data_IF_094942072701
#
_entry.id   IF_094942072701
#
_cell.length_a   1.000
_cell.length_b   1.000
_cell.length_c   1.000
_cell.angle_alpha   90.00
_cell.angle_beta   90.00
_cell.angle_gamma   90.00
#
_symmetry.space_group_name_H-M   'P 1'
#
loop_
_entity.id
_entity.type
_entity.pdbx_description
1 polymer ?
#
# COMPACT_ATOMS: atom_id res chain seq x y z
N UNK A 1 19.58 5.91 10.97
CA UNK A 1 18.42 5.86 10.05
C UNK A 1 17.47 5.28 10.61
N UNK A 2 18.01 4.34 10.79
CA UNK A 2 16.49 2.87 11.40
C UNK A 2 15.76 3.58 12.21
N UNK A 3 15.97 3.96 13.00
CA UNK A 3 14.80 4.69 14.37
C UNK A 3 14.45 5.54 13.78
N UNK A 4 14.88 6.57 12.48
CA UNK A 4 14.20 8.12 11.95
C UNK A 4 13.00 7.00 10.92
N UNK A 5 13.21 5.86 10.69
CA UNK A 5 11.66 5.83 9.59
C UNK A 5 10.81 5.00 10.49
N UNK A 6 11.31 4.83 11.49
CA UNK A 6 10.48 3.19 12.07
C UNK A 6 9.54 3.97 12.40
N UNK A 7 7.92 3.35 12.38
CA UNK A 7 6.89 4.02 12.38
C UNK A 7 5.85 3.61 13.32
N UNK A 8 5.59 3.99 14.29
CA UNK A 8 5.07 4.05 16.01
C UNK A 8 4.12 4.97 16.15
N UNK A 9 2.92 4.41 17.12
CA UNK A 9 2.07 5.39 17.66
C UNK A 9 2.08 5.22 19.13
N UNK A 10 2.65 5.91 20.01
CA UNK A 10 2.40 6.05 21.62
C UNK A 10 2.16 7.28 21.55
N UNK A 11 1.07 7.22 23.09
CA UNK A 11 0.55 8.26 23.57
C UNK A 11 0.30 9.15 22.76
N UNK A 12 -0.99 8.91 21.65
CA UNK A 12 -1.45 10.06 20.91
C UNK A 12 -0.56 10.64 20.14
N UNK A 13 0.72 10.04 19.72
CA UNK A 13 1.85 11.16 18.81
C UNK A 13 2.00 9.84 17.79
N UNK A 14 2.48 9.84 16.79
CA UNK A 14 2.58 9.28 15.41
C UNK A 14 4.64 9.56 15.22
N UNK A 15 5.32 8.83 15.18
CA UNK A 15 6.69 9.35 14.51
C UNK A 15 7.06 8.14 13.55
N UNK A 16 8.27 8.26 12.95
CA UNK A 16 8.42 8.05 11.34
C UNK A 16 7.32 8.27 10.48
N UNK A 17 6.94 9.48 10.70
CA UNK A 17 6.05 10.21 9.62
C UNK A 17 6.35 11.59 8.81
N UNK A 18 6.27 12.06 7.84
CA UNK A 18 7.04 13.49 7.53
C UNK A 18 5.89 13.99 6.67
N UNK A 19 6.19 15.31 6.68
CA UNK A 19 5.04 16.08 5.62
C UNK A 19 5.70 16.05 4.28
N UNK A 20 4.90 15.49 3.35
CA UNK A 20 5.51 15.82 1.84
C UNK A 20 5.23 16.89 1.65
N UNK A 21 5.79 17.37 0.11
CA UNK A 21 5.87 18.17 -0.76
C UNK A 21 4.43 18.57 -1.16
N UNK A 22 3.53 17.81 -1.20
CA UNK A 22 1.87 17.29 -1.75
C UNK A 22 0.95 18.06 -0.64
N UNK A 23 1.53 18.35 0.91
CA UNK A 23 0.60 18.86 1.73
C UNK A 23 0.06 17.38 2.63
N UNK A 24 0.77 16.24 2.13
CA UNK A 24 0.42 15.15 2.97
C UNK A 24 1.19 14.52 3.78
N UNK A 25 0.64 13.53 4.95
CA UNK A 25 1.76 13.53 6.02
C UNK A 25 1.73 11.62 5.86
N UNK A 26 3.01 11.92 5.46
CA UNK A 26 3.20 10.25 4.93
C UNK A 26 4.44 9.26 6.01
N UNK A 27 3.86 8.31 6.03
CA UNK A 27 4.74 6.89 7.22
C UNK A 27 5.84 6.68 6.37
N UNK A 28 7.10 7.03 6.57
CA UNK A 28 8.40 6.39 5.87
C UNK A 28 8.74 5.50 6.11
N UNK A 29 8.55 4.37 7.04
CA UNK A 29 8.79 2.72 6.71
C UNK A 29 7.95 2.15 5.71
N UNK A 30 6.39 1.87 5.28
CA UNK A 30 6.11 1.59 4.84
C UNK A 30 6.00 1.86 3.01
N UNK A 31 6.35 2.84 3.02
CA UNK A 31 7.07 3.68 1.79
C UNK A 31 8.43 3.21 1.48
N UNK A 32 9.18 2.93 2.54
CA UNK A 32 10.60 2.14 2.05
C UNK A 32 10.56 0.94 1.92
N UNK A 33 9.62 0.30 2.53
CA UNK A 33 9.59 -1.07 2.58
C UNK A 33 9.03 -1.70 1.06
N UNK A 34 8.10 -0.44 0.73
CA UNK A 34 7.76 -1.70 -0.91
C UNK A 34 8.53 -0.97 -2.06
N UNK A 35 9.37 0.30 -2.00
CA UNK A 35 10.35 0.79 -2.85
C UNK A 35 11.65 -0.13 -2.60
N UNK A 36 11.95 -1.24 -1.40
CA UNK A 36 13.04 -1.99 -1.48
C UNK A 36 12.13 -3.36 -2.29
N UNK A 37 10.88 -3.26 -1.84
CA UNK A 37 10.47 -5.12 -2.21
C UNK A 37 10.45 -4.78 -3.69
N UNK A 38 10.22 -3.37 -4.42
CA UNK A 38 9.97 -3.30 -5.81
C UNK A 38 11.32 -3.46 -6.42
N UNK A 39 11.94 -3.09 -5.75
CA UNK A 39 13.99 -3.70 -6.35
C UNK A 39 14.15 -4.94 -6.41
N UNK A 40 13.97 -5.72 -5.28
CA UNK A 40 13.90 -7.09 -5.33
C UNK A 40 12.94 -7.62 -6.66
N UNK A 41 12.10 -7.37 -6.65
CA UNK A 41 10.97 -7.88 -7.99
C UNK A 41 10.47 -9.12 -7.91
N UNK A 42 10.84 -9.99 -6.71
CA UNK A 42 10.21 -11.16 -6.11
C UNK A 42 8.90 -10.97 -5.57
N UNK A 43 7.27 -10.88 -6.37
CA UNK A 43 6.34 -10.49 -6.34
C UNK A 43 5.65 -11.90 -5.42
N UNK A 44 6.00 -13.13 -5.95
CA UNK A 44 4.93 -14.24 -5.34
C UNK A 44 5.71 -15.16 -4.50
N UNK A 45 5.13 -15.42 -3.50
CA UNK A 45 5.47 -15.96 -1.91
C UNK A 45 4.79 -17.36 -2.12
N UNK A 46 4.90 -18.51 -2.15
CA UNK A 46 4.47 -19.45 -2.00
C UNK A 46 4.16 -19.84 -0.59
N UNK A 47 2.62 -19.86 0.34
CA UNK A 47 2.24 -20.45 1.08
C UNK A 47 2.41 -21.69 1.39
N UNK A 48 2.71 -21.98 2.18
CA UNK A 48 3.41 -24.00 2.66
C UNK A 48 1.95 -24.24 3.72
N UNK A 49 0.81 -24.34 2.53
CA UNK A 49 -0.37 -25.60 3.15
C UNK A 49 0.13 -26.41 2.98
N UNK A 50 0.71 -27.39 3.99
CA UNK A 50 0.92 -28.68 4.78
C UNK A 50 1.92 -29.33 3.57
N UNK A 51 3.01 -29.87 3.91
CA UNK A 51 3.86 -30.96 4.54
C UNK A 51 3.80 -31.48 5.95
N UNK A 52 3.15 -32.74 5.72
CA UNK A 52 3.19 -33.23 7.35
C UNK A 52 5.22 -33.99 7.06
N UNK A 53 5.45 -33.51 8.24
CA UNK A 53 7.20 -33.06 8.58
C UNK A 53 7.76 -34.94 8.51
N UNK A 54 8.41 -34.63 7.26
CA UNK A 54 9.48 -35.44 7.51
C UNK A 54 10.70 -35.10 8.26
N UNK A 55 10.67 -35.33 9.35
CA UNK A 55 11.78 -35.26 9.73
C UNK A 55 13.39 -35.39 9.24
N UNK A 56 13.87 -34.25 8.65
CA UNK A 56 15.50 -34.77 8.16
C UNK A 56 15.68 -35.56 9.45
N UNK A 57 16.19 -36.62 9.50
CA UNK A 57 17.34 -36.71 10.39
C UNK A 57 18.87 -36.54 10.04
N UNK A 58 19.62 -36.67 10.94
CA UNK A 58 20.73 -36.33 11.42
C UNK A 58 21.45 -37.70 10.46
N UNK A 59 22.64 -37.14 9.61
CA UNK A 59 23.43 -37.69 9.07
C UNK A 59 24.49 -36.82 7.85
N UNK A 60 24.87 -36.52 8.07
CA UNK A 60 26.54 -36.55 7.38
C UNK A 60 26.62 -36.61 6.18
N UNK A 61 27.66 -35.59 5.34
CA UNK A 61 28.42 -35.44 5.10
C UNK A 61 29.25 -34.16 3.94
N UNK A 62 30.19 -33.06 4.43
CA UNK A 62 30.71 -32.26 3.38
C UNK A 62 31.74 -33.12 2.10
N UNK A 63 31.51 -32.54 0.84
CA UNK A 63 32.48 -32.41 0.51
C UNK A 63 33.00 -30.83 0.13
N UNK A 64 34.45 -30.74 0.60
CA UNK A 64 34.91 -29.04 0.12
C UNK A 64 35.12 -29.32 -1.28
N UNK A 65 34.58 -28.30 -2.31
CA UNK A 65 35.60 -27.74 -3.61
C UNK A 65 35.60 -26.29 -3.87
N UNK A 66 36.56 -26.12 -3.54
CA UNK A 66 37.57 -25.28 -4.67
C UNK A 66 36.98 -23.74 -4.41
N UNK A 67 37.59 -22.79 -4.09
CA UNK A 67 37.48 -20.79 -4.90
C UNK A 67 37.88 -21.03 -5.88
N UNK A 68 36.78 -20.21 -6.57
CA UNK A 68 37.43 -19.27 -7.22
C UNK A 68 36.90 -17.63 -7.12
N UNK A 69 38.48 -17.05 -7.01
CA UNK A 69 38.17 -15.50 -7.14
C UNK A 69 38.02 -14.96 -8.21
N UNK A 70 37.36 -14.03 -8.62
CA UNK A 70 37.00 -13.07 -9.69
C UNK A 70 37.29 -11.58 -9.55
N UNK A 71 38.30 -11.27 -9.20
CA UNK A 71 39.22 -9.88 -9.76
C UNK A 71 38.46 -9.33 -10.69
N UNK A 72 37.79 -8.14 -10.25
CA UNK A 72 37.65 -7.12 -11.36
C UNK A 72 37.61 -5.57 -10.91
N UNK A 73 39.01 -5.27 -11.05
CA UNK A 73 39.50 -3.89 -10.82
C UNK A 73 38.96 -2.86 -11.27
N UNK A 74 38.54 -1.75 -10.52
CA UNK A 74 38.04 -0.54 -10.76
C UNK A 74 39.07 0.38 -11.66
N UNK A 75 38.04 0.70 -12.73
CA UNK A 75 38.69 1.69 -13.50
C UNK A 75 37.46 3.35 -13.31
N UNK A 76 38.10 4.01 -12.88
CA UNK A 76 37.00 5.41 -12.71
C UNK A 76 37.77 6.19 -14.12
N UNK A 77 36.91 6.75 -14.61
CA UNK A 77 37.02 7.84 -15.49
C UNK A 77 36.60 8.96 -14.47
N UNK A 78 37.53 10.34 -14.74
CA UNK A 78 37.72 11.58 -14.02
C UNK A 78 36.72 12.96 -14.60
N UNK A 79 35.94 13.53 -13.26
CA UNK A 79 35.17 14.39 -13.34
C UNK A 79 35.90 15.48 -14.38
N UNK A 80 34.88 15.95 -15.07
CA UNK A 80 35.47 17.58 -15.80
C UNK A 80 34.17 18.65 -15.72
N UNK A 81 34.72 19.66 -14.90
CA UNK A 81 33.84 20.49 -14.55
C UNK A 81 33.59 21.33 -16.19
N UNK A 82 31.98 21.60 -17.13
CA UNK A 82 31.93 22.61 -17.71
C UNK A 82 30.29 23.05 -16.62
N UNK A 83 30.16 24.41 -16.62
CA UNK A 83 28.86 24.97 -16.52
C UNK A 83 28.30 25.48 -17.70
N UNK A 84 27.14 25.60 -17.72
CA UNK A 84 26.73 26.92 -17.75
C UNK A 84 25.87 27.36 -17.04
N UNK A 85 25.58 28.38 -16.43
CA UNK A 85 24.79 29.64 -16.37
C UNK A 85 23.94 29.35 -17.33
N UNK A 86 22.54 30.07 -17.26
CA UNK A 86 21.83 31.53 -17.56
C UNK A 86 20.15 31.77 -16.99
N UNK A 87 19.90 32.27 -16.10
CA UNK A 87 18.74 33.26 -16.02
C UNK A 87 17.20 32.65 -16.29
N UNK A 88 16.47 33.13 -15.18
CA UNK A 88 15.15 33.34 -15.48
C UNK A 88 13.90 34.03 -16.46
N UNK A 89 13.00 33.12 -16.77
CA UNK A 89 12.14 34.13 -17.13
C UNK A 89 10.61 33.62 -16.70
N UNK A 90 9.68 34.38 -16.34
CA UNK A 90 8.86 34.51 -15.59
C UNK A 90 7.67 33.66 -17.32
N UNK A 91 6.57 32.90 -16.83
CA UNK A 91 5.82 32.54 -17.58
C UNK A 91 4.23 32.72 -16.86
N UNK A 92 3.73 33.82 -16.65
CA UNK A 92 2.19 33.82 -16.37
C UNK A 92 1.28 33.13 -16.77
N UNK A 93 0.16 32.84 -16.08
CA UNK A 93 -1.00 32.29 -15.75
C UNK A 93 -2.04 32.68 -16.95
N UNK A 94 -3.06 32.44 -17.96
CA UNK A 94 -3.99 32.63 -18.61
C UNK A 94 -4.54 31.59 -18.87
N UNK A 95 -6.17 31.51 -17.91
CA UNK A 95 -7.49 30.73 -18.68
C UNK A 95 -7.50 31.02 -19.64
N UNK A 96 -8.53 29.99 -20.09
CA UNK A 96 -9.85 30.17 -20.92
C UNK A 96 -10.95 29.85 -20.93
N UNK A 97 -11.98 31.25 -20.69
CA UNK A 97 -13.52 30.96 -20.32
C UNK A 97 -13.92 30.70 -21.38
N UNK A 98 -14.93 29.62 -21.68
CA UNK A 98 -15.98 29.31 -22.86
C UNK A 98 -17.61 29.30 -22.71
N UNK A 99 -18.02 30.10 -22.24
CA UNK A 99 -19.30 30.09 -22.49
C UNK A 99 -19.90 30.60 -24.38
N UNK A 100 -20.70 29.83 -24.76
CA UNK A 100 -22.02 30.21 -24.54
C UNK A 100 -22.61 29.18 -26.28
N UNK A 101 -23.60 28.43 -26.50
CA UNK A 101 -25.08 28.63 -25.92
C UNK A 101 -25.45 27.50 -26.43
N UNK A 102 -26.51 26.95 -26.16
CA UNK A 102 -28.39 26.09 -26.12
C UNK A 102 -28.54 25.65 -27.21
N UNK A 103 -28.64 24.57 -27.60
CA UNK A 103 -29.68 23.95 -28.25
C UNK A 103 -31.06 22.94 -27.11
N UNK A 104 -32.42 23.49 -27.13
CA UNK A 104 -33.26 22.79 -26.30
C UNK A 104 -34.60 22.35 -27.31
N UNK A 105 -34.37 20.77 -27.03
CA UNK A 105 -35.56 20.23 -27.16
C UNK A 105 -35.67 18.65 -26.80
N UNK A 106 -36.58 17.71 -26.16
CA UNK A 106 -37.80 18.53 -25.84
C UNK A 106 -38.67 17.08 -25.36
N UNK A 107 -38.93 17.05 -24.18
CA UNK A 107 -39.19 16.10 -23.34
C UNK A 107 -40.72 14.84 -24.09
N UNK A 108 -40.57 13.33 -24.05
CA UNK A 108 -41.79 13.07 -24.38
C UNK A 108 -42.09 11.41 -22.91
N UNK A 109 -42.24 11.29 -22.20
CA UNK A 109 -42.78 10.46 -21.10
C UNK A 109 -43.94 9.52 -21.61
N UNK A 110 -43.43 8.15 -21.61
CA UNK A 110 -44.54 7.39 -21.82
C UNK A 110 -44.63 6.32 -20.23
N UNK A 111 -45.44 6.23 -19.54
CA UNK A 111 -45.35 5.09 -18.39
C UNK A 111 -45.96 3.98 -19.39
N UNK A 112 -45.49 3.08 -18.61
CA UNK A 112 -46.27 1.54 -18.57
C UNK A 112 -45.68 0.66 -17.64
N UNK A 113 -46.38 0.48 -16.29
CA UNK A 113 -46.39 -0.39 -15.63
C UNK A 113 -46.30 -1.76 -15.97
N UNK A 114 -46.55 -3.01 -15.62
CA UNK A 114 -46.50 -4.24 -15.23
C UNK A 114 -45.87 -5.11 -14.33
N UNK A 115 -45.32 -5.79 -13.52
CA UNK A 115 -45.65 -7.14 -12.77
C UNK A 115 -44.69 -7.52 -12.48
N UNK A 116 -44.01 -7.74 -11.36
CA UNK A 116 -43.05 -8.53 -11.07
C UNK A 116 -42.87 -10.17 -11.55
N UNK A 117 -42.42 -10.76 -11.46
CA UNK A 117 -42.40 -12.24 -10.73
C UNK A 117 -41.09 -11.99 -9.54
N UNK A 118 -41.30 -12.92 -8.24
CA UNK A 118 -40.85 -13.02 -7.85
C UNK A 118 -39.19 -14.39 -8.07
N UNK A 119 -38.22 -14.17 -8.00
CA UNK A 119 -36.81 -14.93 -8.31
C UNK A 119 -36.40 -15.04 -7.16
N UNK A 120 -36.35 -15.91 -6.11
CA UNK A 120 -35.35 -16.22 -5.31
C UNK A 120 -34.34 -16.62 -5.73
N UNK A 121 -33.13 -15.66 -5.99
CA UNK A 121 -31.79 -16.16 -5.94
C UNK A 121 -30.79 -16.48 -4.79
N UNK A 122 -30.64 -17.55 -4.60
CA UNK A 122 -29.89 -17.81 -3.26
C UNK A 122 -28.43 -17.06 -3.71
N UNK A 123 -28.17 -16.62 -2.54
CA UNK A 123 -26.41 -16.28 -2.82
C UNK A 123 -25.87 -17.27 -2.86
N UNK A 124 -24.72 -17.22 -3.64
CA UNK A 124 -23.56 -18.59 -4.24
C UNK A 124 -22.88 -17.67 -2.78
N UNK A 125 -22.67 -19.06 -2.05
CA UNK A 125 -22.13 -19.18 -0.68
C UNK A 125 -20.68 -19.63 -1.08
N UNK A 126 -20.16 -19.36 -1.68
CA UNK A 126 -18.68 -19.90 -2.28
C UNK A 126 -17.61 -19.88 -1.35
N UNK A 127 -17.75 -20.26 -0.35
CA UNK A 127 -16.64 -20.36 0.77
C UNK A 127 -15.40 -20.19 0.03
N UNK A 128 -14.74 -19.25 -0.07
CA UNK A 128 -13.68 -18.41 -0.35
C UNK A 128 -12.17 -19.82 -0.14
N UNK A 129 -11.60 -20.09 -0.62
CA UNK A 129 -10.40 -21.00 -1.04
C UNK A 129 -9.56 -20.20 -0.07
N UNK A 130 -8.90 -20.99 0.71
CA UNK A 130 -7.48 -20.61 1.66
C UNK A 130 -6.34 -19.94 0.76
N UNK A 131 -5.82 -18.91 0.65
CA UNK A 131 -4.60 -18.44 -0.21
C UNK A 131 -3.59 -19.42 -0.60
N UNK A 132 -2.97 -19.76 -1.62
CA UNK A 132 -1.92 -20.07 -1.63
C UNK A 132 -0.88 -19.43 -2.19
N UNK A 133 -0.74 -18.50 -1.88
CA UNK A 133 0.16 -17.46 -2.34
C UNK A 133 -0.18 -16.46 -2.07
N UNK A 134 0.63 -15.43 -1.84
CA UNK A 134 0.75 -13.91 -1.65
C UNK A 134 1.91 -13.06 -2.30
N UNK A 135 1.53 -12.24 -2.27
CA UNK A 135 2.21 -10.93 -3.00
C UNK A 135 3.10 -10.09 -2.17
N UNK A 136 4.20 -10.65 -2.18
CA UNK A 136 5.38 -9.95 -1.65
C UNK A 136 5.66 -8.21 -1.46
N UNK A 137 4.99 -7.09 -1.96
CA UNK A 137 4.90 -6.02 -1.75
C UNK A 137 3.87 -5.56 -1.48
N UNK A 138 2.48 -6.60 -1.64
CA UNK A 138 1.25 -5.61 -0.88
C UNK A 138 1.82 -6.40 0.41
N UNK A 139 2.05 -7.73 0.93
CA UNK A 139 1.92 -8.08 2.22
C UNK A 139 3.32 -7.09 3.09
N UNK A 140 4.16 -6.67 2.60
CA UNK A 140 5.44 -5.82 3.55
C UNK A 140 4.43 -4.48 3.52
N UNK A 141 4.06 -4.01 2.71
CA UNK A 141 3.52 -2.47 2.54
C UNK A 141 2.12 -2.29 3.52
N UNK A 142 1.16 -3.38 3.40
CA UNK A 142 -0.18 -2.95 3.46
C UNK A 142 -0.68 -4.31 4.48
N UNK A 143 -1.00 -5.78 3.76
CA UNK A 143 -1.39 -6.82 4.23
C UNK A 143 -1.42 -7.13 5.17
N UNK A 144 0.06 -7.09 5.71
CA UNK A 144 0.47 -7.17 7.46
C UNK A 144 -0.45 -6.88 8.26
N UNK A 145 -0.25 -5.16 8.17
CA UNK A 145 -0.25 -4.49 9.15
C UNK A 145 -1.82 -4.35 9.46
N UNK A 146 -2.42 -4.19 8.07
CA UNK A 146 -4.16 -4.20 7.99
C UNK A 146 -4.62 -5.31 8.48
N UNK A 147 -4.24 -6.60 8.77
CA UNK A 147 -4.34 -7.77 9.16
C UNK A 147 -4.05 -8.26 10.81
N UNK A 148 -2.98 -7.27 11.09
CA UNK A 148 -2.81 -7.25 12.58
C UNK A 148 -3.52 -6.24 13.36
N UNK A 149 -3.61 -5.11 12.96
CA UNK A 149 -4.98 -4.08 13.48
C UNK A 149 -6.13 -4.43 13.28
N UNK A 150 -6.59 -5.12 13.00
CA UNK A 150 -8.45 -5.86 13.12
C UNK A 150 -8.63 -7.14 13.52
N UNK A 151 -7.26 -7.76 13.50
CA UNK A 151 -6.94 -8.87 15.00
C UNK A 151 -7.01 -8.40 16.37
N UNK A 152 -6.52 -7.22 16.28
CA UNK A 152 -6.01 -6.62 18.00
C UNK A 152 -7.20 -6.04 18.26
N UNK A 153 -8.44 -5.43 17.92
CA UNK A 153 -9.59 -4.86 17.90
C UNK A 153 -10.75 -5.10 17.45
N UNK A 154 -11.19 -6.33 17.73
CA UNK A 154 -12.67 -7.42 16.96
C UNK A 154 -13.70 -6.74 17.46
N UNK A 155 -13.80 -5.72 18.44
CA UNK A 155 -14.90 -5.20 19.43
C UNK A 155 -15.44 -4.14 18.76
N UNK A 156 -15.51 -2.84 17.89
CA UNK A 156 -15.55 -1.41 17.51
C UNK A 156 -16.73 -2.26 16.47
N UNK A 157 -18.01 -2.57 17.06
CA UNK A 157 -19.19 -2.58 15.80
C UNK A 157 -19.50 -1.11 15.34
N UNK A 158 -18.44 0.32 16.03
CA UNK A 158 -18.27 1.28 15.48
C UNK A 158 -17.08 1.93 14.70
N UNK A 159 -16.65 1.50 13.94
CA UNK A 159 -15.45 1.43 13.37
C UNK A 159 -14.31 1.60 13.83
N UNK A 160 -13.29 0.43 14.18
CA UNK A 160 -11.41 0.51 14.50
C UNK A 160 -11.56 1.79 12.83
N UNK A 161 -11.33 2.91 13.50
CA UNK A 161 -11.02 4.15 12.82
C UNK A 161 -9.72 4.10 11.91
N UNK A 162 -9.97 3.09 10.84
CA UNK A 162 -9.19 3.00 9.77
C UNK A 162 -8.56 5.21 9.27
N UNK A 163 -7.12 5.55 9.48
CA UNK A 163 -6.79 6.21 8.67
C UNK A 163 -7.24 7.50 9.90
N UNK A 164 -7.14 7.45 10.78
CA UNK A 164 -6.83 8.60 11.66
C UNK A 164 -6.01 9.59 11.59
N UNK A 165 -6.44 10.71 11.70
CA UNK A 165 -5.90 11.82 11.22
C UNK A 165 -4.96 12.73 12.27
N UNK A 166 -3.94 13.48 12.12
CA UNK A 166 -3.60 14.18 13.27
C UNK A 166 -3.01 15.55 12.61
N UNK A 167 -2.84 16.21 13.21
CA UNK A 167 -1.81 17.38 12.99
C UNK A 167 -0.24 17.91 13.62
N UNK A 168 0.58 18.68 12.71
CA UNK A 168 1.76 18.58 12.61
C UNK A 168 1.56 20.08 13.65
N UNK A 169 2.66 19.98 14.77
CA UNK A 169 2.56 21.57 15.71
C UNK A 169 3.12 22.26 15.10
N UNK A 170 4.10 22.50 13.78
CA UNK A 170 4.32 23.77 12.87
C UNK A 170 4.18 23.26 11.25
N UNK A 171 3.66 24.08 9.92
CA UNK A 171 3.81 23.84 8.77
C UNK A 171 5.02 23.92 8.74
N UNK A 172 5.79 25.40 9.09
CA UNK A 172 7.22 25.36 8.23
C UNK A 172 8.43 24.37 8.86
N UNK A 173 8.54 23.90 9.51
CA UNK A 173 9.45 23.17 10.44
C UNK A 173 8.46 22.10 11.07
N UNK A 174 7.99 21.52 10.44
CA UNK A 174 7.19 20.31 11.29
C UNK A 174 8.40 18.94 12.45
N UNK A 175 7.85 19.49 13.49
CA UNK A 175 8.83 18.48 14.27
C UNK A 175 8.20 17.24 15.05
N UNK A 176 6.34 17.64 15.55
CA UNK A 176 5.88 16.97 16.04
C UNK A 176 4.48 16.40 15.26
N UNK A 177 3.90 14.98 15.33
CA UNK A 177 2.50 14.78 14.70
C UNK A 177 1.69 14.17 15.81
N UNK A 178 0.74 15.07 16.14
CA UNK A 178 -0.17 14.50 17.34
C UNK A 178 -1.40 14.24 16.47
N UNK A 179 -1.95 12.63 16.72
CA UNK A 179 -3.09 12.49 16.81
C UNK A 179 -4.34 13.16 17.00
N UNK A 180 -5.78 13.07 16.12
CA UNK A 180 -6.71 13.46 16.83
C UNK A 180 -7.69 13.38 17.86
N UNK A 181 -7.19 11.62 17.43
CA UNK A 181 -7.59 10.67 18.36
C UNK A 181 -6.68 10.00 18.84
N UNK A 182 -6.58 10.07 20.64
CA UNK A 182 -5.45 9.02 21.31
C UNK A 182 -4.99 7.77 21.18
N UNK A 183 -6.13 7.32 21.22
CA UNK A 183 -6.42 5.57 21.28
C UNK A 183 -6.29 4.75 20.02
N UNK A 184 -6.23 5.89 18.69
CA UNK A 184 -6.15 4.98 17.38
C UNK A 184 -5.49 4.33 17.30
N UNK A 185 -6.20 3.64 15.80
CA UNK A 185 -4.83 2.49 15.65
C UNK A 185 -3.89 2.71 15.23
N UNK A 186 -2.98 2.18 15.08
CA UNK A 186 -1.80 2.18 14.20
C UNK A 186 -1.55 2.69 12.79
N UNK A 187 -2.75 2.00 12.10
CA UNK A 187 -2.85 2.11 10.90
C UNK A 187 -3.56 3.87 10.80
N UNK A 188 -2.92 4.45 10.94
CA UNK A 188 -3.43 5.98 10.65
C UNK A 188 -3.00 6.12 8.92
N UNK A 189 -4.19 7.79 9.15
CA UNK A 189 -3.67 8.48 7.41
C UNK A 189 -2.42 8.37 7.00
N UNK A 190 -1.42 8.74 7.75
CA UNK A 190 -0.02 8.68 6.87
C UNK A 190 0.24 7.72 7.17
N UNK A 191 0.35 6.45 7.61
CA UNK A 191 0.51 5.00 7.73
C UNK A 191 0.27 4.62 6.30
N UNK A 192 -1.31 4.88 6.22
CA UNK A 192 -1.90 4.35 4.50
C UNK A 192 -1.39 4.81 3.23
N UNK A 193 -1.20 6.14 3.72
CA UNK A 193 -0.27 7.26 2.77
C UNK A 193 0.94 6.85 2.36
N UNK A 194 1.99 6.42 3.04
CA UNK A 194 3.22 5.25 3.24
C UNK A 194 3.11 4.44 2.67
N UNK A 195 2.10 3.39 2.79
CA UNK A 195 1.63 2.17 2.29
C UNK A 195 1.34 2.12 1.18
N UNK A 196 0.66 3.31 0.74
CA UNK A 196 -0.02 2.92 -0.56
C UNK A 196 1.30 3.65 -1.86
N UNK A 197 1.34 4.92 -1.36
CA UNK A 197 3.07 5.67 -2.41
C UNK A 197 4.04 4.41 -2.32
N UNK A 198 4.70 3.65 -1.31
CA UNK A 198 5.36 2.56 -1.43
C UNK A 198 5.28 1.33 -2.43
N UNK A 199 3.75 0.87 -2.25
CA UNK A 199 3.43 0.22 -2.99
C UNK A 199 3.19 0.52 -4.72
N UNK A 200 2.91 1.14 -4.81
CA UNK A 200 2.84 2.12 -5.87
C UNK A 200 4.01 2.26 -6.56
N UNK A 201 5.08 3.22 -6.09
CA UNK A 201 6.62 2.98 -5.88
C UNK A 201 7.11 2.07 -6.71
N UNK A 202 7.00 1.14 -5.38
CA UNK A 202 7.26 -0.50 -5.95
C UNK A 202 6.95 -0.90 -7.28
N UNK A 203 5.75 -1.10 -7.14
CA UNK A 203 5.37 -1.63 -8.56
C UNK A 203 5.97 -0.98 -9.86
N UNK A 204 5.98 0.69 -9.64
CA UNK A 204 6.80 1.14 -10.76
C UNK A 204 8.28 0.36 -11.21
N UNK A 205 8.69 0.49 -9.94
CA UNK A 205 9.88 -0.07 -10.10
C UNK A 205 10.49 -1.89 -10.62
N UNK A 206 9.44 -2.50 -9.99
CA UNK A 206 9.02 -3.57 -10.44
C UNK A 206 9.16 -4.04 -11.90
N UNK A 207 8.86 -3.14 -12.56
CA UNK A 207 8.96 -3.09 -13.86
C UNK A 207 9.88 -1.95 -14.98
N UNK A 208 10.13 -1.12 -14.06
CA UNK A 208 11.33 -0.32 -14.76
C UNK A 208 12.73 -0.61 -15.45
N UNK A 209 12.91 -0.49 -16.35
CA UNK A 209 14.24 -0.27 -17.14
C UNK A 209 15.45 0.04 -16.07
N UNK A 210 16.39 -0.62 -16.48
CA UNK A 210 17.94 -0.08 -16.14
C UNK A 210 18.34 0.72 -16.77
N UNK A 211 18.88 1.56 -16.01
CA UNK A 211 19.15 2.51 -14.83
C UNK A 211 17.94 2.83 -14.49
N UNK A 212 17.73 2.31 -13.21
CA UNK A 212 16.42 3.10 -12.36
C UNK A 212 16.90 4.26 -11.74
N UNK A 213 15.97 5.51 -11.34
CA UNK A 213 16.40 6.86 -10.87
C UNK A 213 16.93 6.80 -9.32
N UNK A 214 17.98 7.65 -8.94
CA UNK A 214 18.29 7.72 -7.81
C UNK A 214 16.55 8.08 -7.09
N UNK A 215 16.69 7.63 -6.25
CA UNK A 215 15.65 7.69 -4.85
C UNK A 215 15.07 8.79 -5.02
N UNK A 216 16.08 10.44 -4.68
CA UNK A 216 15.32 11.65 -4.37
C UNK A 216 15.00 12.33 -5.64
N UNK A 217 15.30 11.61 -7.13
CA UNK A 217 14.61 12.08 -7.86
C UNK A 217 13.19 11.11 -8.33
N UNK A 218 13.19 9.93 -7.74
CA UNK A 218 11.84 9.13 -7.84
C UNK A 218 10.83 10.03 -6.79
N UNK A 219 10.85 10.36 -5.81
CA UNK A 219 10.03 11.00 -4.76
C UNK A 219 9.69 12.27 -5.37
N UNK A 220 10.73 13.46 -5.69
CA UNK A 220 10.45 14.84 -5.99
C UNK A 220 9.62 14.44 -7.34
N UNK A 221 9.65 13.76 -7.97
CA UNK A 221 8.89 13.40 -9.39
C UNK A 221 7.34 13.08 -8.50
N UNK A 222 6.89 11.73 -7.91
CA UNK A 222 6.14 11.25 -6.86
C UNK A 222 5.30 12.34 -6.40
N UNK A 223 6.15 12.94 -5.33
CA UNK A 223 5.06 14.13 -4.54
C UNK A 223 5.26 15.58 -5.32
N UNK A 224 5.41 15.65 -6.85
CA UNK A 224 5.27 16.53 -7.42
C UNK A 224 4.61 16.37 -8.96
N UNK A 225 5.31 16.50 -10.08
CA UNK A 225 4.72 16.76 -10.98
C UNK A 225 4.17 15.39 -11.86
N UNK A 226 4.83 14.23 -11.36
CA UNK A 226 4.65 12.73 -11.87
C UNK A 226 5.63 11.84 -12.31
N UNK A 227 5.95 10.67 -12.70
CA UNK A 227 7.10 9.68 -12.26
C UNK A 227 7.41 9.44 -13.68
N UNK A 228 8.44 9.81 -14.61
CA UNK A 228 9.15 9.83 -15.77
C UNK A 228 8.29 9.95 -17.04
N UNK A 229 7.48 11.72 -16.55
CA UNK A 229 7.08 12.53 -17.17
C UNK A 229 5.11 12.03 -17.53
N UNK A 230 5.06 10.31 -16.62
CA UNK A 230 3.79 10.28 -16.37
C UNK A 230 2.81 10.84 -15.37
N UNK A 231 1.71 12.38 -15.89
CA UNK A 231 1.46 12.98 -14.85
C UNK A 231 0.50 12.34 -13.92
N UNK A 232 0.06 10.52 -14.13
CA UNK A 232 -1.10 9.58 -13.53
C UNK A 232 -0.32 9.36 -13.05
N UNK A 233 0.84 9.38 -12.61
CA UNK A 233 1.35 8.68 -11.58
C UNK A 233 2.28 9.62 -10.22
N UNK A 234 1.28 10.29 -9.82
CA UNK A 234 1.62 11.38 -8.96
C UNK A 234 1.00 11.18 -7.40
N UNK A 235 1.47 11.45 -6.02
CA UNK A 235 0.64 11.21 -5.00
C UNK A 235 -0.51 11.58 -4.64
N UNK A 236 -1.15 12.57 -5.24
CA UNK A 236 -2.52 13.67 -5.09
C UNK A 236 -3.38 12.37 -5.44
N UNK A 237 -3.14 11.51 -6.81
CA UNK A 237 -3.44 10.69 -7.20
C UNK A 237 -3.87 9.07 -6.43
N UNK A 238 -2.89 9.21 -5.75
CA UNK A 238 -2.27 7.71 -4.76
C UNK A 238 -3.84 7.20 -4.32
N UNK A 239 -4.99 7.10 -3.93
CA UNK A 239 -6.11 6.50 -3.45
C UNK A 239 -7.00 5.92 -5.15
N UNK A 240 -6.84 6.58 -6.27
CA UNK A 240 -7.17 6.18 -7.74
C UNK A 240 -6.35 4.95 -8.47
N UNK A 241 -5.17 5.38 -8.12
CA UNK A 241 -4.07 4.33 -8.23
C UNK A 241 -4.06 3.35 -7.61
N UNK A 242 -4.22 2.94 -6.41
CA UNK A 242 -4.64 2.13 -5.36
C UNK A 242 -5.29 1.47 -5.73
N UNK A 243 -6.98 2.05 -5.53
CA UNK A 243 -7.79 1.17 -6.74
C UNK A 243 -7.66 0.26 -8.13
N UNK A 244 -7.05 1.18 -8.73
CA UNK A 244 -6.37 0.44 -9.58
C UNK A 244 -5.22 -1.42 -9.46
N UNK A 245 -4.73 -1.12 -8.31
CA UNK A 245 -3.79 -1.88 -8.20
C UNK A 245 -4.37 -3.21 -6.96
N UNK A 246 -5.30 -2.99 -6.03
CA UNK A 246 -6.04 -4.16 -5.85
C UNK A 246 -7.69 -3.90 -5.62
N UNK A 247 -7.94 -5.07 -5.58
CA UNK A 247 -9.65 -4.99 -4.96
C UNK A 247 -10.06 -5.58 -3.45
N UNK A 248 -11.23 -5.34 -3.19
CA UNK A 248 -11.23 -6.20 -1.86
C UNK A 248 -11.37 -7.29 -1.69
N UNK A 249 -11.78 -8.47 -2.97
CA UNK A 249 -11.17 -10.08 -3.08
C UNK A 249 -10.07 -10.20 -2.81
N UNK A 250 -9.31 -9.33 -3.81
CA UNK A 250 -7.59 -9.86 -3.87
C UNK A 250 -6.72 -9.43 -2.57
N UNK A 251 -7.10 -8.19 -1.76
CA UNK A 251 -7.02 -7.50 -0.70
C UNK A 251 -6.69 -8.53 0.56
N UNK A 252 -8.34 -8.83 0.82
CA UNK A 252 -8.61 -10.49 1.29
C UNK A 252 -8.17 -11.79 1.58
N UNK A 253 -7.60 -11.75 0.05
CA UNK A 253 -6.74 -13.08 -0.23
C UNK A 253 -5.53 -12.30 0.55
N UNK A 254 -4.65 -11.23 0.00
CA UNK A 254 -3.24 -10.89 0.76
C UNK A 254 -3.17 -10.87 2.17
N UNK A 255 -4.34 -10.23 2.77
CA UNK A 255 -3.92 -10.35 4.11
C UNK A 255 -4.56 -11.43 5.04
N UNK A 256 -5.21 -12.31 4.51
CA UNK A 256 -5.30 -13.55 5.15
C UNK A 256 -3.77 -14.45 4.84
N UNK A 257 -3.38 -14.43 3.77
CA UNK A 257 -1.90 -14.85 3.08
C UNK A 257 -1.05 -14.54 4.41
N UNK A 258 -0.49 -13.35 4.51
CA UNK A 258 0.26 -12.46 5.26
C UNK A 258 -0.34 -13.32 6.86
N UNK A 259 -1.35 -13.29 7.13
CA UNK A 259 -1.87 -13.55 8.85
C UNK A 259 -1.52 -15.12 8.88
N UNK A 260 -1.42 -16.16 7.74
CA UNK A 260 -1.11 -17.20 8.07
C UNK A 260 0.89 -17.47 7.89
N UNK A 261 1.44 -16.40 6.70
CA UNK A 261 2.37 -16.43 6.84
C UNK A 261 2.88 -16.11 8.66
N UNK A 262 2.26 -15.00 9.35
CA UNK A 262 2.90 -14.17 10.76
C UNK A 262 2.51 -15.34 11.73
N UNK A 263 1.59 -16.32 11.68
CA UNK A 263 1.15 -17.53 12.33
C UNK A 263 2.31 -18.65 12.60
N UNK A 264 2.65 -18.72 11.00
CA UNK A 264 3.75 -19.69 11.23
C UNK A 264 5.51 -19.28 10.95
N UNK A 265 5.97 -18.11 11.36
CA UNK A 265 6.77 -17.36 11.14
C UNK A 265 7.23 -17.97 13.06
N UNK A 266 8.07 -18.90 13.81
CA UNK A 266 8.36 -18.81 14.88
C UNK A 266 9.91 -18.18 15.05
N UNK A 267 9.99 -16.99 16.27
CA UNK A 267 8.99 -17.11 17.54
C UNK A 267 7.80 -15.44 17.39
N UNK A 268 7.16 -15.11 16.31
CA UNK A 268 7.25 -13.55 15.99
C UNK A 268 5.82 -12.81 16.61
N UNK A 269 5.05 -13.98 16.56
CA UNK A 269 3.51 -13.69 17.09
C UNK A 269 2.33 -14.37 17.38
N UNK A 270 3.11 -14.33 18.95
CA UNK A 270 2.20 -15.04 19.89
C UNK A 270 0.38 -14.60 19.79
N UNK A 271 0.27 -13.49 19.95
CA UNK A 271 -1.40 -13.08 19.60
C UNK A 271 -1.82 -14.14 18.15
N UNK A 272 -1.05 -14.67 17.68
CA UNK A 272 -1.60 -15.24 16.39
C UNK A 272 -1.81 -16.81 16.97
N UNK A 273 -1.20 -17.23 17.73
CA UNK A 273 -1.23 -18.49 18.24
C UNK A 273 -2.68 -18.97 18.26
N UNK A 274 -3.01 -20.56 18.12
CA UNK A 274 -4.36 -20.85 18.06
C UNK A 274 -5.52 -20.05 17.82
N UNK A 275 -5.84 -19.15 16.80
CA UNK A 275 -6.24 -18.71 15.79
C UNK A 275 -6.65 -19.28 14.60
N UNK A 276 -8.05 -19.50 14.66
CA UNK A 276 -8.97 -20.25 13.48
C UNK A 276 -8.49 -19.89 12.21
N UNK A 277 -8.64 -20.61 10.98
CA UNK A 277 -8.41 -19.96 9.84
C UNK A 277 -9.63 -18.98 9.89
N UNK A 278 -10.35 -19.39 9.96
CA UNK A 278 -11.42 -18.58 9.86
C UNK A 278 -11.72 -17.55 10.71
N UNK A 279 -11.41 -17.29 11.88
CA UNK A 279 -10.93 -16.62 12.18
C UNK A 279 -10.18 -15.06 11.77
N UNK A 280 -8.86 -15.44 10.80
CA UNK A 280 -7.91 -14.74 10.17
C UNK A 280 -8.86 -14.62 9.14
N UNK A 281 -9.70 -15.56 7.91
CA UNK A 281 -10.44 -14.62 7.30
C UNK A 281 -11.34 -13.58 7.46
N UNK A 282 -12.04 -13.96 8.63
CA UNK A 282 -13.19 -12.86 9.04
C UNK A 282 -12.62 -11.64 9.52
N UNK A 283 -11.05 -11.56 9.80
CA UNK A 283 -10.43 -9.98 10.22
C UNK A 283 -9.88 -9.89 8.74
N UNK A 284 -9.27 -10.34 7.81
CA UNK A 284 -8.88 -9.91 6.21
C UNK A 284 -9.77 -9.58 5.76
N UNK A 285 -10.88 -10.24 6.14
CA UNK A 285 -12.25 -9.50 4.65
C UNK A 285 -12.85 -7.88 5.49
N UNK A 286 -12.61 -8.20 6.88
CA UNK A 286 -12.98 -6.64 7.27
C UNK A 286 -12.22 -5.72 6.84
N UNK A 287 -10.65 -6.13 7.22
CA UNK A 287 -9.81 -5.23 7.28
C UNK A 287 -9.43 -4.60 5.40
N UNK A 288 -9.93 -5.56 4.46
CA UNK A 288 -9.94 -5.57 2.98
C UNK A 288 -11.52 -4.17 2.70
N UNK A 289 -12.01 -4.49 3.52
CA UNK A 289 -13.86 -3.91 3.00
C UNK A 289 -13.07 -2.76 3.64
N UNK A 290 -12.80 -2.34 5.01
CA UNK A 290 -13.05 -1.44 5.43
C UNK A 290 -11.44 -0.34 4.74
N UNK A 291 -10.71 -0.36 4.33
CA UNK A 291 -10.01 -0.21 3.19
C UNK A 291 -10.06 0.14 2.02
N UNK A 292 -10.83 -0.73 1.26
CA UNK A 292 -11.23 -0.23 -0.08
C UNK A 292 -12.20 0.78 -0.42
N UNK A 293 -13.70 0.55 0.99
CA UNK A 293 -14.80 1.67 1.12
C UNK A 293 -14.78 2.71 1.35
N UNK A 294 -13.49 3.01 2.97
CA UNK A 294 -13.91 3.77 3.72
C UNK A 294 -12.33 4.63 3.04
N UNK A 295 -11.26 4.30 2.48
CA UNK A 295 -10.20 4.73 2.52
C UNK A 295 -9.90 4.99 1.32
N UNK A 296 -9.84 3.96 -0.05
CA UNK A 296 -9.92 4.20 -1.38
C UNK A 296 -11.12 5.10 -2.17
N UNK A 297 -12.42 5.06 -1.28
CA UNK A 297 -13.41 5.52 -1.76
C UNK A 297 -14.54 4.89 -3.09
N UNK A 298 -13.69 3.58 -2.84
CA UNK A 298 -14.08 2.49 -3.63
C UNK A 298 -16.17 2.30 -2.88
N UNK A 299 -17.38 2.57 -3.58
CA UNK A 299 -18.55 2.22 -3.38
C UNK A 299 -18.59 1.06 -3.64
N UNK A 300 -18.74 -0.04 -2.41
CA UNK A 300 -19.21 -1.48 -2.71
C UNK A 300 -20.55 -1.43 -3.38
N UNK A 301 -20.66 -2.47 -4.35
CA UNK A 301 -22.06 -2.70 -4.98
C UNK A 301 -23.28 -2.27 -4.12
N UNK A 302 -24.01 -1.51 -4.44
CA UNK A 302 -24.85 -0.63 -3.40
C UNK A 302 -26.10 -1.99 -3.58
N UNK A 303 -26.72 -2.52 -2.54
CA UNK A 303 -27.74 -3.87 -2.56
C UNK A 303 -29.12 -2.94 -3.45
N UNK A 304 -29.40 -3.17 -5.04
CA UNK A 304 -30.54 -2.86 -5.18
C UNK A 304 -31.84 -2.89 -4.48
#
# INVERSE_FOLDING_TARGET
MEEVARHDVRGGREYGVVLAPDGSTVAVEPLLAGLKAGLQGHRVIDLPLGSTATPLGAGDTFPDVGAEVSDARATSPGLRDVSPDVSSADVRAMSPNVRTTDLNVGAIFKDDRVTSPDDQTSSPDVKAKSPTTVDSLLVVTLARDLGLAFLQNPQTQSHPGLGAEGCWDQNSVPRNFTLLDPEASPVTTAFLNGALDGALLGDYLSRAPEPRPPLHHLLSQYYGAGVAGDPGLRSNLRRQNGAALTSAPALTQQVWGALILLQRLEPAHPQLQGLSQEKLEQAATHAAKEFTEAFLGEKGPQPL
#
